data_IF_611660609592
#
_entry.id   IF_611660609592
#
_cell.length_a   1.000
_cell.length_b   1.000
_cell.length_c   1.000
_cell.angle_alpha   90.00
_cell.angle_beta   90.00
_cell.angle_gamma   90.00
#
_symmetry.space_group_name_H-M   'P 1'
#
loop_
_entity.id
_entity.type
_entity.pdbx_description
1 polymer ?
#
# COMPACT_ATOMS: atom_id res chain seq x y z
N UNK A 1 -29.59 20.42 -58.86
CA UNK A 1 -30.14 19.79 -57.71
C UNK A 1 -30.60 21.10 -56.56
N UNK A 2 -31.44 21.16 -56.38
CA UNK A 2 -31.59 22.41 -55.24
C UNK A 2 -31.82 21.99 -53.97
N UNK A 3 -30.75 22.15 -53.11
CA UNK A 3 -30.24 22.00 -51.68
C UNK A 3 -31.73 23.18 -50.90
N UNK A 4 -32.06 21.98 -49.98
CA UNK A 4 -33.55 22.44 -49.50
C UNK A 4 -32.64 23.26 -48.24
N UNK A 5 -32.70 24.07 -47.86
CA UNK A 5 -32.56 24.80 -46.44
C UNK A 5 -33.17 24.22 -45.26
N UNK A 6 -32.12 23.04 -44.27
CA UNK A 6 -32.57 22.47 -43.26
C UNK A 6 -34.05 23.79 -42.46
N UNK A 7 -34.98 22.99 -42.13
CA UNK A 7 -35.71 23.79 -40.99
C UNK A 7 -35.28 23.90 -40.12
N UNK A 8 -35.58 25.00 -39.20
CA UNK A 8 -34.69 25.58 -37.63
C UNK A 8 -35.25 24.26 -36.42
N UNK A 9 -35.97 23.63 -36.95
CA UNK A 9 -36.55 22.78 -35.70
C UNK A 9 -35.48 21.04 -36.10
N UNK A 10 -35.36 21.31 -37.63
CA UNK A 10 -34.14 19.96 -37.55
C UNK A 10 -32.96 20.31 -36.88
N UNK A 11 -32.83 21.65 -36.92
CA UNK A 11 -31.39 22.06 -36.76
C UNK A 11 -30.99 21.76 -34.79
N UNK A 12 -31.94 22.32 -34.30
CA UNK A 12 -32.56 22.74 -32.72
C UNK A 12 -32.22 20.81 -32.66
N UNK A 13 -32.81 20.25 -33.09
CA UNK A 13 -32.69 18.44 -32.88
C UNK A 13 -31.87 18.21 -33.08
N UNK A 14 -30.64 18.14 -34.41
CA UNK A 14 -29.30 17.34 -34.09
C UNK A 14 -28.57 18.04 -33.22
N UNK A 15 -28.58 19.19 -32.32
CA UNK A 15 -28.03 19.53 -31.66
C UNK A 15 -27.65 19.40 -30.27
N UNK A 16 -29.61 19.08 -29.92
CA UNK A 16 -29.65 18.41 -28.50
C UNK A 16 -29.23 16.57 -29.13
N UNK A 17 -28.98 16.28 -29.72
CA UNK A 17 -29.09 14.79 -29.96
C UNK A 17 -26.97 14.76 -29.55
N UNK A 18 -26.34 15.48 -30.37
CA UNK A 18 -24.77 15.82 -30.14
C UNK A 18 -25.01 15.92 -28.71
N UNK A 19 -25.27 16.79 -27.95
CA UNK A 19 -25.75 17.06 -26.84
C UNK A 19 -25.67 15.99 -25.73
N UNK A 20 -26.22 15.30 -25.85
CA UNK A 20 -26.99 13.98 -25.58
C UNK A 20 -25.99 12.86 -25.92
N UNK A 21 -25.38 12.67 -26.55
CA UNK A 21 -24.39 11.44 -26.93
C UNK A 21 -22.85 12.00 -26.12
N UNK A 22 -22.80 13.42 -26.11
CA UNK A 22 -21.66 13.78 -25.65
C UNK A 22 -21.69 13.87 -24.13
N UNK A 23 -23.01 13.81 -23.40
CA UNK A 23 -22.59 13.85 -21.87
C UNK A 23 -22.95 12.01 -21.30
N UNK A 24 -23.80 11.08 -22.71
CA UNK A 24 -23.21 10.01 -22.58
C UNK A 24 -21.94 9.28 -22.51
N UNK A 25 -21.08 9.65 -23.19
CA UNK A 25 -20.14 9.83 -23.55
C UNK A 25 -18.64 10.29 -22.46
N UNK A 26 -19.44 11.32 -21.95
CA UNK A 26 -18.32 11.70 -20.61
C UNK A 26 -18.43 11.02 -19.37
N UNK A 27 -19.88 10.43 -19.17
CA UNK A 27 -20.36 9.22 -17.85
C UNK A 27 -19.43 8.04 -18.33
N UNK A 28 -19.66 7.59 -19.80
CA UNK A 28 -18.64 6.46 -20.11
C UNK A 28 -17.38 6.57 -19.03
N UNK A 29 -17.00 7.39 -19.63
CA UNK A 29 -15.44 7.84 -19.47
C UNK A 29 -15.08 8.00 -18.15
N UNK A 30 -16.29 8.62 -16.98
CA UNK A 30 -16.02 8.89 -15.70
C UNK A 30 -16.45 7.20 -14.99
N UNK A 31 -17.26 6.41 -15.51
CA UNK A 31 -17.37 5.36 -14.71
C UNK A 31 -16.24 4.33 -15.12
N UNK A 32 -15.63 4.12 -16.48
CA UNK A 32 -14.23 3.62 -16.72
C UNK A 32 -13.02 3.80 -16.70
N UNK A 33 -13.09 4.92 -15.93
CA UNK A 33 -11.75 5.59 -15.54
C UNK A 33 -11.80 5.58 -13.93
N UNK A 34 -13.50 4.76 -13.32
CA UNK A 34 -13.02 4.36 -11.87
C UNK A 34 -13.01 3.12 -11.96
N UNK A 35 -13.74 1.97 -13.26
CA UNK A 35 -13.70 0.80 -13.20
C UNK A 35 -12.33 0.60 -13.45
N UNK A 36 -11.04 0.97 -14.46
CA UNK A 36 -9.93 0.99 -15.14
C UNK A 36 -8.63 0.51 -13.58
N UNK A 37 -8.98 1.04 -12.67
CA UNK A 37 -7.86 1.02 -11.50
C UNK A 37 -7.87 -0.44 -10.49
N UNK A 38 -9.69 -1.19 -11.37
CA UNK A 38 -10.00 -2.84 -10.54
C UNK A 38 -9.80 -3.38 -11.50
N UNK A 39 -9.69 -3.70 -12.56
CA UNK A 39 -9.83 -5.21 -13.68
C UNK A 39 -8.54 -5.33 -13.67
N UNK A 40 -8.15 -6.29 -12.72
CA UNK A 40 -7.18 -7.19 -13.28
C UNK A 40 -8.07 -8.71 -13.99
N UNK A 41 -8.05 -9.24 -15.01
CA UNK A 41 -8.48 -9.87 -15.62
C UNK A 41 -9.02 -11.43 -14.54
N UNK A 42 -10.28 -11.07 -14.44
CA UNK A 42 -10.89 -12.88 -13.81
C UNK A 42 -10.80 -13.84 -14.37
N UNK A 43 -9.18 -14.62 -13.62
CA UNK A 43 -9.12 -16.38 -14.17
C UNK A 43 -10.21 -16.57 -13.43
N UNK A 44 -10.86 -17.93 -14.22
CA UNK A 44 -12.12 -18.59 -14.10
C UNK A 44 -11.94 -19.62 -12.86
N UNK A 45 -12.50 -18.86 -12.24
CA UNK A 45 -12.93 -19.88 -10.99
C UNK A 45 -13.51 -21.07 -11.13
N UNK A 46 -12.60 -22.09 -11.56
CA UNK A 46 -13.11 -23.66 -10.97
C UNK A 46 -11.89 -24.43 -10.17
N UNK A 47 -11.82 -24.44 -9.07
CA UNK A 47 -10.62 -24.52 -7.97
C UNK A 47 -9.59 -23.42 -7.75
N UNK A 48 -10.55 -22.24 -7.51
CA UNK A 48 -9.30 -21.79 -7.15
C UNK A 48 -9.00 -21.38 -5.05
N UNK A 49 -8.38 -22.66 -4.93
CA UNK A 49 -7.64 -21.66 -3.53
C UNK A 49 -6.70 -20.88 -3.95
N UNK A 50 -6.59 -19.84 -3.91
CA UNK A 50 -5.26 -19.01 -4.16
C UNK A 50 -4.16 -19.49 -3.62
N UNK A 51 -3.47 -20.25 -4.21
CA UNK A 51 -2.16 -20.81 -3.58
C UNK A 51 -1.38 -20.00 -3.55
N UNK A 52 -1.45 -18.40 -3.90
CA UNK A 52 -1.04 -16.82 -3.89
C UNK A 52 -1.16 -16.55 -2.51
N UNK A 53 -2.39 -16.66 -1.76
CA UNK A 53 -2.40 -16.61 0.00
C UNK A 53 -1.54 -17.63 0.44
N UNK A 54 -1.29 -18.60 0.17
CA UNK A 54 0.03 -19.71 0.68
C UNK A 54 0.88 -19.67 0.52
N UNK A 55 1.32 -19.01 -0.51
CA UNK A 55 3.45 -18.58 -0.91
C UNK A 55 3.97 -17.73 -0.27
N UNK A 56 4.69 -18.37 0.43
CA UNK A 56 5.72 -17.29 0.98
C UNK A 56 6.94 -16.16 -0.11
N UNK A 57 7.49 -16.81 -1.21
CA UNK A 57 7.87 -16.78 -2.50
C UNK A 57 6.88 -15.26 -2.78
N UNK A 58 6.22 -15.90 -3.50
CA UNK A 58 5.09 -14.84 -3.67
C UNK A 58 4.80 -13.66 -2.71
N UNK A 59 4.41 -13.73 -1.68
CA UNK A 59 4.74 -12.77 -0.28
C UNK A 59 5.97 -12.07 -0.13
N UNK A 60 7.19 -12.63 -0.81
CA UNK A 60 8.81 -12.05 -0.29
C UNK A 60 8.91 -10.90 -1.39
N UNK A 61 8.25 -11.11 -3.10
CA UNK A 61 8.67 -10.40 -3.94
C UNK A 61 6.90 -9.30 -3.56
N UNK A 62 6.55 -9.58 -3.09
CA UNK A 62 4.88 -8.50 -2.87
C UNK A 62 5.59 -7.55 -1.76
N UNK A 63 6.57 -7.83 -0.53
CA UNK A 63 6.88 -7.08 0.52
C UNK A 63 7.98 -6.43 -0.44
N UNK A 64 8.85 -6.61 -0.74
CA UNK A 64 10.26 -6.41 -1.65
C UNK A 64 9.31 -4.87 -2.52
N UNK A 65 8.33 -5.04 -3.08
CA UNK A 65 7.77 -4.81 -4.43
C UNK A 65 7.40 -3.33 -3.75
N UNK A 66 6.43 -3.60 -2.63
CA UNK A 66 5.76 -2.55 -1.33
C UNK A 66 6.93 -1.44 -0.97
N UNK A 67 7.83 -2.17 -0.33
CA UNK A 67 8.65 -1.53 0.38
C UNK A 67 9.51 -0.46 -1.25
N UNK A 68 9.62 -1.02 -2.02
CA UNK A 68 10.23 -0.23 -3.09
C UNK A 68 9.10 1.29 -3.39
N UNK A 69 8.12 0.97 -3.84
CA UNK A 69 6.98 1.66 -3.95
C UNK A 69 7.14 3.22 -2.63
N UNK A 70 6.52 2.43 -1.83
CA UNK A 70 6.46 3.26 -0.26
C UNK A 70 8.02 4.40 -0.45
N UNK A 71 8.81 4.01 -0.50
CA UNK A 71 10.56 4.30 -0.56
C UNK A 71 10.54 5.61 -1.54
N UNK A 72 9.90 5.17 -3.07
CA UNK A 72 9.23 6.16 -4.24
C UNK A 72 8.75 7.26 -4.02
N UNK A 73 7.55 6.88 -2.95
CA UNK A 73 6.58 7.89 -2.40
C UNK A 73 6.89 8.93 -1.35
N UNK A 74 8.29 8.25 -0.89
CA UNK A 74 9.07 9.01 0.19
C UNK A 74 8.60 8.42 1.54
N UNK A 75 8.00 7.76 1.78
CA UNK A 75 7.65 6.78 3.14
C UNK A 75 8.33 6.00 3.35
N UNK A 76 9.63 6.03 4.38
CA UNK A 76 9.83 5.01 4.93
C UNK A 76 9.19 4.34 6.60
N UNK A 77 8.84 3.21 5.79
CA UNK A 77 8.43 2.33 7.07
C UNK A 77 9.14 1.27 7.68
N UNK A 78 8.91 0.96 8.87
CA UNK A 78 9.30 -0.61 9.56
C UNK A 78 8.62 -1.55 10.21
N UNK A 79 7.92 -2.79 9.89
CA UNK A 79 6.79 -3.43 9.75
C UNK A 79 7.24 -4.41 11.24
N UNK A 80 6.48 -4.55 11.91
CA UNK A 80 6.53 -5.92 13.52
C UNK A 80 5.64 -6.34 13.53
N UNK A 81 5.38 -8.02 13.81
CA UNK A 81 4.54 -8.54 14.48
C UNK A 81 4.75 -8.39 15.84
N UNK A 82 3.21 -8.54 16.41
CA UNK A 82 3.47 -9.38 18.11
C UNK A 82 3.71 -8.82 19.70
N UNK A 83 3.07 -6.73 19.16
CA UNK A 83 2.40 -6.35 20.47
C UNK A 83 1.46 -6.93 20.44
N UNK A 84 0.87 -7.84 21.69
CA UNK A 84 -0.12 -8.24 22.07
C UNK A 84 -0.88 -7.46 22.89
N UNK A 85 0.13 -6.31 23.52
CA UNK A 85 -0.41 -5.39 24.33
C UNK A 85 -0.64 -4.23 23.58
N UNK A 86 -1.50 -3.17 23.98
CA UNK A 86 -1.59 -1.83 23.32
C UNK A 86 -0.06 -0.84 23.67
N UNK A 87 0.71 -0.66 22.40
CA UNK A 87 1.59 0.40 22.44
C UNK A 87 1.49 1.34 23.81
N UNK A 88 2.92 1.18 24.42
CA UNK A 88 2.69 2.14 25.80
C UNK A 88 2.96 3.42 25.28
N UNK A 89 2.66 4.59 26.54
CA UNK A 89 2.98 5.72 26.22
C UNK A 89 4.45 6.18 25.92
N UNK A 90 5.22 5.28 26.01
CA UNK A 90 6.83 5.76 25.93
C UNK A 90 7.05 5.22 24.95
N UNK A 91 6.23 4.09 23.95
CA UNK A 91 6.69 3.46 22.84
C UNK A 91 6.38 4.40 21.33
N UNK A 92 5.25 4.97 22.01
CA UNK A 92 4.41 5.72 20.92
C UNK A 92 5.32 7.26 21.14
N UNK A 93 5.58 7.56 22.07
CA UNK A 93 6.41 9.06 22.09
C UNK A 93 8.37 8.50 21.72
N UNK A 94 8.59 7.21 21.33
CA UNK A 94 9.78 6.51 20.86
C UNK A 94 9.42 7.17 19.01
N UNK A 95 8.27 6.28 18.87
CA UNK A 95 7.60 6.54 17.35
C UNK A 95 7.38 7.57 16.97
N UNK A 96 7.15 8.48 17.50
CA UNK A 96 7.23 9.93 17.01
C UNK A 96 8.67 10.57 17.16
N UNK A 97 9.70 10.60 17.76
CA UNK A 97 10.38 10.65 17.55
C UNK A 97 11.52 10.48 16.61
N UNK A 98 11.23 8.74 16.03
CA UNK A 98 11.90 8.26 15.35
C UNK A 98 11.31 8.83 13.94
N UNK A 99 10.11 9.03 13.34
CA UNK A 99 9.26 9.87 12.59
C UNK A 99 9.75 11.18 11.85
N UNK A 100 9.79 12.17 13.77
CA UNK A 100 10.16 13.44 13.10
C UNK A 100 11.59 13.56 12.42
N UNK A 101 12.42 12.49 13.54
CA UNK A 101 14.34 12.98 13.13
C UNK A 101 14.42 12.02 11.90
N UNK A 102 14.13 10.70 11.82
CA UNK A 102 14.44 10.27 10.35
C UNK A 102 13.56 9.82 9.90
N UNK A 103 12.37 10.52 9.66
CA UNK A 103 11.28 9.77 9.09
C UNK A 103 10.64 8.85 8.73
N UNK A 104 10.88 7.80 9.51
CA UNK A 104 10.79 6.65 9.85
C UNK A 104 9.80 6.19 10.77
N UNK A 105 8.65 5.45 10.10
CA UNK A 105 7.31 5.22 10.62
C UNK A 105 7.11 3.63 10.84
N UNK A 106 6.47 3.08 12.41
CA UNK A 106 6.87 2.20 12.74
C UNK A 106 5.19 1.50 12.31
N UNK A 107 5.10 0.58 11.81
CA UNK A 107 3.96 -0.18 11.64
C UNK A 107 3.81 -1.36 13.18
N UNK A 108 3.20 -1.83 13.67
CA UNK A 108 2.57 -2.70 14.18
C UNK A 108 1.29 -3.73 13.47
N UNK A 109 1.66 -4.99 13.26
CA UNK A 109 0.32 -5.68 13.09
C UNK A 109 0.32 -6.79 14.25
N UNK A 110 -1.02 -6.34 14.74
CA UNK A 110 -1.29 -7.05 15.85
C UNK A 110 -2.16 -8.50 15.41
N UNK A 111 -1.70 -9.01 14.17
CA UNK A 111 -2.15 -10.32 14.04
C UNK A 111 -1.10 -11.27 14.12
N UNK A 112 -1.59 -12.54 14.67
CA UNK A 112 -0.24 -13.25 14.47
C UNK A 112 0.33 -13.90 13.37
N UNK A 113 1.72 -13.59 13.14
CA UNK A 113 2.20 -14.04 11.95
C UNK A 113 2.15 -15.49 11.82
N UNK A 114 1.85 -15.38 10.27
CA UNK A 114 1.83 -16.42 9.80
C UNK A 114 2.98 -16.55 8.92
N UNK A 115 3.62 -17.84 8.44
CA UNK A 115 4.74 -17.95 7.24
C UNK A 115 4.34 -17.09 6.82
N UNK A 116 3.37 -16.42 5.49
CA UNK A 116 3.75 -15.71 4.62
C UNK A 116 3.73 -14.76 4.78
N UNK A 117 2.57 -14.16 6.28
CA UNK A 117 3.28 -12.56 6.67
C UNK A 117 4.26 -12.34 7.25
N UNK A 118 5.06 -13.18 7.75
CA UNK A 118 6.19 -13.08 8.06
C UNK A 118 7.26 -12.82 7.34
N UNK A 119 7.17 -13.66 5.82
CA UNK A 119 7.96 -13.95 4.72
C UNK A 119 7.63 -12.47 4.04
N UNK A 120 6.64 -12.13 4.13
CA UNK A 120 6.07 -10.51 3.45
C UNK A 120 6.67 -9.42 4.05
N UNK A 121 7.11 -9.43 5.67
CA UNK A 121 7.36 -8.24 6.92
C UNK A 121 8.94 -8.90 6.32
N UNK A 122 9.55 -9.28 6.60
CA UNK A 122 10.86 -9.70 6.33
C UNK A 122 11.53 -8.92 5.07
N UNK A 123 11.10 -9.79 4.05
CA UNK A 123 11.54 -8.43 2.79
C UNK A 123 11.07 -7.62 2.40
N UNK A 124 10.15 -6.68 2.82
CA UNK A 124 9.83 -5.72 3.14
C UNK A 124 10.68 -4.52 3.50
N UNK A 125 10.96 -5.13 5.50
CA UNK A 125 12.09 -4.81 5.91
C UNK A 125 13.43 -4.42 5.57
N UNK A 126 13.63 -5.86 4.53
CA UNK A 126 15.22 -5.69 4.39
C UNK A 126 15.29 -4.54 3.18
N UNK A 127 14.36 -4.20 2.22
CA UNK A 127 14.51 -2.75 1.76
C UNK A 127 14.70 -1.63 2.08
N UNK A 128 13.79 -1.77 3.32
CA UNK A 128 13.83 -0.45 3.88
C UNK A 128 14.83 0.09 5.27
N UNK A 129 15.47 -1.29 5.53
CA UNK A 129 16.69 -1.44 6.21
C UNK A 129 18.19 -1.34 5.42
N UNK A 130 18.23 -1.23 4.17
CA UNK A 130 19.18 -0.88 3.39
C UNK A 130 18.99 0.57 2.97
N UNK A 131 17.15 0.83 2.90
CA UNK A 131 17.13 2.35 2.56
C UNK A 131 17.69 3.16 3.82
N UNK A 132 17.30 2.87 4.71
CA UNK A 132 17.97 3.52 6.45
C UNK A 132 19.67 3.55 6.36
N UNK A 133 20.06 2.50 5.81
CA UNK A 133 21.79 2.38 6.09
C UNK A 133 21.85 3.33 4.94
N UNK A 134 21.73 3.47 3.62
CA UNK A 134 21.87 4.57 2.92
C UNK A 134 21.66 5.90 3.01
N UNK A 135 20.30 6.50 3.87
CA UNK A 135 20.11 7.44 4.04
C UNK A 135 20.69 8.08 5.37
N UNK A 136 20.93 7.26 6.53
CA UNK A 136 20.99 7.48 7.84
C UNK A 136 22.24 6.61 8.29
N UNK A 137 22.69 5.87 7.62
CA UNK A 137 24.25 5.38 8.25
C UNK A 137 23.67 3.72 8.63
N UNK A 138 24.95 3.22 9.02
CA UNK A 138 24.85 1.89 8.94
C UNK A 138 24.69 2.04 10.96
N UNK A 139 25.27 3.02 12.02
CA UNK A 139 25.56 3.09 12.91
C UNK A 139 24.20 3.81 13.20
N UNK A 140 23.23 4.33 12.75
CA UNK A 140 21.76 4.41 12.98
C UNK A 140 20.91 3.44 12.74
N UNK A 141 21.17 2.54 11.89
CA UNK A 141 20.34 1.00 11.64
C UNK A 141 20.51 0.33 12.90
N UNK A 142 21.77 0.26 13.01
CA UNK A 142 22.11 -0.68 14.68
C UNK A 142 21.59 -0.09 15.32
N UNK A 143 21.22 1.19 15.74
CA UNK A 143 20.19 1.25 16.78
C UNK A 143 18.94 1.58 16.80
N UNK A 144 17.97 1.45 15.46
CA UNK A 144 16.98 1.03 15.88
C UNK A 144 16.88 -0.52 15.61
N UNK A 145 17.71 -1.58 15.22
CA UNK A 145 17.32 -2.74 15.33
C UNK A 145 17.68 -3.48 16.89
N UNK A 146 19.22 -2.75 17.28
CA UNK A 146 19.69 -3.61 18.24
C UNK A 146 19.71 -2.72 19.80
N UNK A 147 19.37 -1.44 19.27
CA UNK A 147 20.20 -0.25 20.13
C UNK A 147 18.46 0.44 21.28
N UNK A 148 18.82 1.30 21.84
CA UNK A 148 18.05 1.78 22.67
C UNK A 148 16.96 2.60 22.13
N UNK A 149 17.16 2.71 21.25
CA UNK A 149 16.18 3.75 19.77
C UNK A 149 15.03 2.22 19.20
N UNK A 150 15.60 1.19 19.63
CA UNK A 150 14.79 -0.44 19.17
C UNK A 150 12.93 0.17 19.76
N UNK A 151 12.33 0.64 18.69
CA UNK A 151 10.82 0.41 18.96
C UNK A 151 10.20 -1.17 18.86
N UNK A 152 10.86 -2.37 19.01
CA UNK A 152 10.80 -3.21 19.23
C UNK A 152 10.48 -3.59 20.76
N UNK A 153 9.40 -3.66 21.18
CA UNK A 153 9.46 -4.14 22.75
C UNK A 153 10.20 -5.41 23.16
N UNK A 154 11.15 -5.16 23.89
CA UNK A 154 11.83 -5.91 24.33
C UNK A 154 11.03 -7.17 24.71
N UNK A 155 10.44 -8.57 24.37
CA UNK A 155 9.74 -9.38 24.88
C UNK A 155 10.06 -9.27 26.52
N UNK A 156 9.42 -8.51 27.51
CA UNK A 156 9.38 -8.86 28.61
C UNK A 156 9.05 -10.45 29.06
N UNK A 157 10.13 -11.08 29.10
CA UNK A 157 9.77 -12.84 29.41
C UNK A 157 8.98 -12.46 31.08
N UNK A 158 8.23 -12.42 30.98
CA UNK A 158 7.14 -12.77 32.51
C UNK A 158 7.90 -14.05 32.94
N UNK A 159 9.18 -13.60 33.73
CA UNK A 159 9.68 -14.79 34.44
C UNK A 159 8.23 -14.81 35.60
N UNK A 160 7.72 -16.25 35.34
CA UNK A 160 6.58 -16.67 36.49
C UNK A 160 7.08 -17.32 37.46
N UNK A 161 7.41 -16.88 38.34
CA UNK A 161 8.18 -17.28 39.91
C UNK A 161 7.68 -18.88 40.32
#
# INVERSE_FOLDING_TARGET
MRWRKPRPIQVVALVGSVLAAGSVLVMFNRMTGFMGRGAKTESPLIATIDLRIGNPEAAKERGEKQAREDIEAGVLKLQTFGMTDPPTPADVARAERLKQRYGITWINRSAVATETSQAYVDAYNRVAEAEIERRHGKAVLNRLMHGEDSAFPKVRTVVTP
#
